data_IF_298541569271
#
_entry.id   IF_298541569271
#
_cell.length_a   1.000
_cell.length_b   1.000
_cell.length_c   1.000
_cell.angle_alpha   90.00
_cell.angle_beta   90.00
_cell.angle_gamma   90.00
#
_symmetry.space_group_name_H-M   'P 1'
#
loop_
_entity.id
_entity.type
_entity.pdbx_description
1 polymer ?
#
# COMPACT_ATOMS: atom_id res chain seq x y z
N UNK A 1 -1.40 28.05 39.12
CA UNK A 1 -2.05 28.85 39.09
C UNK A 1 -2.49 28.98 37.63
N UNK A 2 -3.54 29.43 36.92
CA UNK A 2 -4.12 29.09 35.76
C UNK A 2 -3.28 30.16 34.67
N UNK A 3 -3.50 30.08 32.95
CA UNK A 3 -3.57 30.67 31.93
C UNK A 3 -2.77 29.86 30.55
N UNK A 4 -3.90 29.32 30.06
CA UNK A 4 -4.60 29.69 28.57
C UNK A 4 -4.10 30.45 27.82
N UNK A 5 -3.98 29.24 26.47
CA UNK A 5 -4.46 30.04 25.35
C UNK A 5 -3.43 31.10 24.26
N UNK A 6 -3.18 30.33 22.42
CA UNK A 6 -3.20 31.15 21.77
C UNK A 6 -2.43 31.86 20.98
N UNK A 7 -1.89 31.67 19.91
CA UNK A 7 -1.37 32.70 18.84
C UNK A 7 -0.34 32.24 17.98
N UNK A 8 -0.96 31.69 16.68
CA UNK A 8 -0.17 30.95 15.04
C UNK A 8 1.16 31.27 15.05
N UNK A 9 1.69 30.11 14.29
CA UNK A 9 2.53 30.87 13.45
C UNK A 9 2.87 29.86 11.99
N UNK A 10 1.92 29.96 10.99
CA UNK A 10 2.06 29.38 9.46
C UNK A 10 2.95 28.13 9.13
N UNK A 11 3.29 26.93 8.93
CA UNK A 11 3.81 26.25 7.96
C UNK A 11 2.69 25.30 6.71
N UNK A 12 2.75 26.39 5.63
CA UNK A 12 2.13 25.35 4.55
C UNK A 12 3.48 25.29 3.73
N UNK A 13 4.38 24.04 3.99
CA UNK A 13 5.04 23.55 2.50
C UNK A 13 4.27 22.92 2.02
N UNK A 14 4.06 23.04 0.79
CA UNK A 14 3.23 22.73 -0.31
C UNK A 14 4.14 20.92 -0.61
N UNK A 15 3.80 19.93 -0.42
CA UNK A 15 3.76 18.55 -1.06
C UNK A 15 2.69 18.27 -1.47
N UNK A 16 2.14 17.59 -2.67
CA UNK A 16 1.29 16.79 -2.91
C UNK A 16 1.52 15.81 -2.85
N UNK A 17 1.83 15.06 -1.01
CA UNK A 17 1.43 13.83 -0.69
C UNK A 17 0.47 13.13 -1.29
N UNK A 18 0.31 12.13 -2.18
CA UNK A 18 -0.97 11.40 -3.01
C UNK A 18 -2.11 11.58 -2.14
N UNK A 19 -3.11 12.08 -2.72
CA UNK A 19 -4.16 11.56 -2.14
C UNK A 19 -4.59 10.19 -2.25
N UNK A 20 -4.82 9.43 -1.49
CA UNK A 20 -5.16 8.16 -1.47
C UNK A 20 -6.28 7.99 -0.91
N UNK A 21 -7.44 8.64 -2.19
CA UNK A 21 -8.47 8.55 -1.24
C UNK A 21 -9.38 7.08 -0.95
N UNK A 22 -8.54 6.76 0.53
CA UNK A 22 -9.12 5.57 0.54
C UNK A 22 -10.78 6.25 1.45
N UNK A 23 -11.93 6.01 0.11
CA UNK A 23 -12.97 6.14 0.52
C UNK A 23 -13.55 5.36 1.76
N UNK A 24 -13.94 6.26 2.93
CA UNK A 24 -14.35 5.71 3.93
C UNK A 24 -16.23 4.70 3.91
N UNK A 25 -15.99 4.05 2.71
CA UNK A 25 -16.91 2.64 2.98
C UNK A 25 -16.80 1.65 3.68
N UNK A 26 -17.47 1.43 4.88
CA UNK A 26 -17.59 0.67 5.58
C UNK A 26 -17.01 -0.67 4.85
N UNK A 27 -16.15 -0.92 5.00
CA UNK A 27 -15.90 -2.69 4.38
C UNK A 27 -16.19 -3.99 4.94
N UNK A 28 -17.13 -4.12 4.37
CA UNK A 28 -17.73 -5.72 4.25
C UNK A 28 -16.54 -6.47 4.51
N UNK A 29 -16.73 -7.63 5.29
CA UNK A 29 -15.02 -8.10 5.45
C UNK A 29 -14.58 -8.26 4.13
N UNK A 30 -14.99 -8.96 3.51
CA UNK A 30 -14.68 -9.43 2.24
C UNK A 30 -14.03 -8.34 0.75
N UNK A 31 -14.40 -7.02 1.15
CA UNK A 31 -13.81 -6.01 -0.24
C UNK A 31 -12.33 -5.59 0.64
N UNK A 32 -11.81 -5.81 1.48
CA UNK A 32 -10.64 -5.80 1.81
C UNK A 32 -9.30 -5.93 1.14
N UNK A 33 -10.16 -6.99 0.49
CA UNK A 33 -8.57 -7.91 0.01
C UNK A 33 -8.84 -7.56 -1.75
N UNK A 34 -9.79 -7.48 -2.06
CA UNK A 34 -10.09 -7.57 -3.71
C UNK A 34 -10.01 -5.87 -4.33
N UNK A 35 -8.84 -5.77 -5.31
CA UNK A 35 -8.67 -4.74 -5.61
C UNK A 35 -9.22 -5.04 -7.33
N UNK A 36 -9.28 -3.67 -8.11
CA UNK A 36 -9.37 -3.61 -9.29
C UNK A 36 -8.52 -3.80 -10.12
N UNK A 37 -8.79 -4.62 -11.49
CA UNK A 37 -7.37 -4.44 -12.49
C UNK A 37 -6.31 -3.22 -12.24
N UNK A 38 -7.29 -1.94 -12.19
CA UNK A 38 -6.85 -0.39 -12.75
C UNK A 38 -5.77 -0.20 -11.22
N UNK A 39 -6.44 -0.72 -9.67
CA UNK A 39 -5.37 -0.47 -8.77
C UNK A 39 -4.60 -1.22 -8.83
N UNK A 40 -4.55 -2.82 -9.14
CA UNK A 40 -3.06 -3.59 -9.41
C UNK A 40 -2.31 -2.97 -9.81
N UNK A 41 -2.62 -2.42 -11.25
CA UNK A 41 -1.49 -2.31 -12.36
C UNK A 41 -1.14 -0.82 -11.99
N UNK A 42 -2.23 0.38 -11.36
CA UNK A 42 -1.54 1.31 -11.54
C UNK A 42 -1.35 2.24 -9.99
N UNK A 43 -1.64 1.27 -9.11
CA UNK A 43 -1.74 2.42 -7.66
C UNK A 43 -0.65 1.14 -6.56
N UNK A 44 -0.34 0.03 -6.99
CA UNK A 44 0.75 -0.83 -6.16
C UNK A 44 1.74 0.21 -5.48
N UNK A 45 1.73 -0.49 -4.20
CA UNK A 45 2.90 -0.05 -3.34
C UNK A 45 4.78 -0.16 -4.14
N UNK A 46 4.70 -1.21 -5.29
CA UNK A 46 5.82 -1.48 -5.47
C UNK A 46 6.27 -0.24 -6.69
N UNK A 47 4.95 -0.24 -7.32
CA UNK A 47 4.80 0.82 -8.07
C UNK A 47 5.60 2.71 -7.86
N UNK A 48 5.30 2.79 -6.04
CA UNK A 48 6.19 3.60 -5.79
C UNK A 48 7.43 3.70 -5.72
N UNK A 49 7.59 2.32 -5.45
CA UNK A 49 9.20 2.35 -5.58
C UNK A 49 9.68 1.83 -6.80
N UNK A 50 9.19 2.32 -7.83
CA UNK A 50 9.80 2.49 -9.52
C UNK A 50 9.58 0.51 -9.92
N UNK A 51 9.16 0.21 -9.63
CA UNK A 51 8.85 -1.52 -10.12
C UNK A 51 8.03 -1.15 -10.30
N UNK A 52 7.75 -1.70 -12.05
CA UNK A 52 6.94 -1.80 -13.21
C UNK A 52 6.31 -3.29 -13.09
N UNK A 53 4.90 -3.06 -13.30
CA UNK A 53 4.06 -4.49 -13.35
C UNK A 53 4.74 -5.75 -14.18
N UNK A 54 5.71 -6.14 -14.82
CA UNK A 54 6.43 -7.09 -15.21
C UNK A 54 7.25 -7.30 -14.39
N UNK A 55 7.93 -6.67 -13.76
CA UNK A 55 8.61 -7.06 -13.05
C UNK A 55 7.91 -7.44 -11.48
N UNK A 56 7.01 -6.57 -11.53
CA UNK A 56 5.92 -6.92 -10.02
C UNK A 56 5.83 -8.71 -10.23
N UNK A 57 4.81 -8.57 -11.18
CA UNK A 57 4.44 -10.32 -11.82
C UNK A 57 5.66 -11.03 -11.52
N UNK A 58 6.79 -10.88 -12.19
CA UNK A 58 8.06 -11.88 -12.08
C UNK A 58 7.84 -12.20 -10.32
N UNK A 59 8.17 -11.02 -9.65
CA UNK A 59 8.47 -11.15 -8.17
C UNK A 59 7.85 -12.22 -7.78
N UNK A 60 6.28 -12.00 -7.45
CA UNK A 60 5.00 -12.68 -7.19
C UNK A 60 5.10 -13.38 -7.84
N UNK A 61 5.18 -14.15 -8.68
CA UNK A 61 5.62 -15.91 -9.38
C UNK A 61 6.77 -15.92 -9.06
N UNK A 62 8.18 -15.78 -8.46
CA UNK A 62 9.10 -16.07 -8.13
C UNK A 62 9.28 -16.40 -6.61
N UNK A 63 8.37 -15.60 -5.93
CA UNK A 63 8.34 -16.18 -4.10
C UNK A 63 7.10 -17.06 -4.16
N UNK A 64 6.26 -17.22 -4.87
CA UNK A 64 5.62 -18.45 -5.14
C UNK A 64 5.88 -19.67 -4.56
N UNK A 65 7.24 -19.23 -6.31
CA UNK A 65 8.40 -21.13 -6.38
C UNK A 65 9.03 -21.19 -5.00
N UNK A 66 9.88 -19.98 -4.44
CA UNK A 66 10.25 -19.81 -3.55
C UNK A 66 9.79 -20.92 -2.42
N UNK A 67 8.20 -20.59 -2.04
CA UNK A 67 7.97 -21.23 -0.73
C UNK A 67 6.97 -22.56 -1.10
N UNK A 68 6.93 -22.56 -2.33
CA UNK A 68 6.64 -24.29 -2.61
C UNK A 68 8.00 -25.03 -2.39
N UNK A 69 9.23 -24.86 -3.23
CA UNK A 69 10.27 -25.12 -2.78
C UNK A 69 10.97 -25.50 -1.20
N UNK A 70 10.69 -24.20 -0.71
CA UNK A 70 11.05 -24.13 1.15
C UNK A 70 9.81 -25.44 1.49
N UNK A 71 8.46 -25.25 1.27
CA UNK A 71 7.62 -26.18 1.80
C UNK A 71 7.81 -27.90 1.63
N UNK A 72 8.12 -28.22 -0.07
CA UNK A 72 9.03 -29.12 -0.37
C UNK A 72 9.86 -29.94 0.74
N UNK A 73 11.13 -28.92 1.25
CA UNK A 73 11.96 -29.41 1.57
C UNK A 73 11.90 -29.15 3.29
N UNK A 74 10.85 -28.24 3.86
CA UNK A 74 10.55 -29.02 5.38
C UNK A 74 9.52 -30.15 4.85
N UNK A 75 9.06 -30.58 4.21
CA UNK A 75 8.09 -31.60 4.00
C UNK A 75 6.48 -31.08 5.28
N UNK A 76 5.91 -29.89 4.77
CA UNK A 76 4.75 -29.34 4.86
C UNK A 76 3.71 -29.48 3.95
#
# INVERSE_FOLDING_TARGET
MAGLLLGDVSNQGAHPVGSQRYSEEKPEDGSRWYFSRKEIEENSPSQADGINLKKETYLRRSYCTFLQELGKELKV
#
